data_IF_094118700116
#
_entry.id   IF_094118700116
#
_cell.length_a   1.000
_cell.length_b   1.000
_cell.length_c   1.000
_cell.angle_alpha   90.00
_cell.angle_beta   90.00
_cell.angle_gamma   90.00
#
_symmetry.space_group_name_H-M   'P 1'
#
loop_
_entity.id
_entity.type
_entity.pdbx_description
1 polymer ?
#
# COMPACT_ATOMS: atom_id res chain seq x y z
N UNK A 1 27.89 22.67 -12.91
CA UNK A 1 27.59 21.65 -11.93
C UNK A 1 26.75 20.62 -13.20
N UNK A 2 27.30 19.81 -13.27
CA UNK A 2 26.25 18.49 -14.58
C UNK A 2 25.02 18.48 -13.73
N UNK A 3 24.28 18.49 -13.88
CA UNK A 3 22.63 18.13 -13.15
C UNK A 3 22.46 17.47 -14.18
N UNK A 4 22.75 15.68 -13.31
CA UNK A 4 22.29 14.39 -14.31
C UNK A 4 20.92 14.51 -13.71
N UNK A 5 19.91 14.29 -15.53
CA UNK A 5 18.52 14.54 -15.55
C UNK A 5 17.97 13.49 -14.00
N UNK A 6 17.29 14.17 -12.87
CA UNK A 6 16.70 13.37 -11.81
C UNK A 6 15.66 12.57 -12.58
N UNK A 7 15.14 11.21 -12.06
CA UNK A 7 14.21 10.27 -12.58
C UNK A 7 12.65 10.74 -12.72
N UNK A 8 11.84 10.25 -13.38
CA UNK A 8 10.69 11.02 -13.38
C UNK A 8 9.85 9.48 -12.29
N UNK A 9 9.28 9.66 -11.55
CA UNK A 9 8.02 8.51 -11.18
C UNK A 9 6.68 8.91 -11.55
N UNK A 10 6.50 7.70 -12.32
CA UNK A 10 5.33 7.55 -12.75
C UNK A 10 4.21 7.18 -11.60
N UNK A 11 2.67 7.15 -11.34
CA UNK A 11 2.05 7.20 -10.28
C UNK A 11 0.62 6.55 -11.44
N UNK A 12 -0.21 5.78 -11.28
CA UNK A 12 -0.96 5.44 -11.95
C UNK A 12 -1.95 4.26 -10.51
N UNK A 13 -3.21 4.21 -10.89
CA UNK A 13 -4.10 3.46 -9.65
C UNK A 13 -5.60 2.93 -10.01
N UNK A 14 -6.26 1.79 -9.75
CA UNK A 14 -7.28 1.75 -10.35
C UNK A 14 -7.84 1.24 -9.25
N UNK A 15 -9.02 1.37 -8.65
CA UNK A 15 -9.88 0.84 -7.39
C UNK A 15 -11.35 0.56 -8.13
N UNK A 16 -12.44 -0.43 -7.31
CA UNK A 16 -13.26 -1.37 -7.78
C UNK A 16 -14.16 -0.71 -6.56
N UNK A 17 -15.44 -0.70 -6.41
CA UNK A 17 -16.37 -0.81 -5.83
C UNK A 17 -17.19 -2.17 -5.27
N UNK A 18 -16.64 -2.86 -4.11
CA UNK A 18 -17.96 -3.46 -3.83
C UNK A 18 -19.15 -3.83 -4.25
N UNK A 19 -19.22 -4.97 -4.88
CA UNK A 19 -20.92 -5.67 -5.35
C UNK A 19 -22.10 -5.13 -4.44
N UNK A 20 -22.82 -4.32 -5.08
CA UNK A 20 -23.86 -3.36 -4.35
C UNK A 20 -23.46 -2.24 -3.29
N UNK A 21 -22.65 -2.20 -3.12
CA UNK A 21 -22.11 -0.79 -2.35
C UNK A 21 -22.00 0.55 -3.69
N UNK A 22 -21.99 1.80 -3.33
CA UNK A 22 -21.68 3.41 -3.90
C UNK A 22 -20.60 3.45 -3.93
N UNK A 23 -19.60 3.40 -2.83
CA UNK A 23 -18.39 4.27 -2.76
C UNK A 23 -17.40 3.40 -2.28
N UNK A 24 -16.17 3.50 -2.55
CA UNK A 24 -15.10 2.44 -2.33
C UNK A 24 -14.62 2.54 -1.00
N UNK A 25 -14.72 1.16 -0.40
CA UNK A 25 -13.73 1.17 1.16
C UNK A 25 -12.48 1.86 1.28
N UNK A 26 -11.99 1.37 0.20
CA UNK A 26 -10.22 1.51 0.01
C UNK A 26 -9.72 3.52 -0.49
N UNK A 27 -9.05 4.12 0.35
CA UNK A 27 -8.56 5.57 -0.38
C UNK A 27 -7.16 5.12 -0.33
N UNK A 28 -6.64 5.41 -1.64
CA UNK A 28 -5.72 6.30 -2.28
C UNK A 28 -4.98 7.61 -2.32
N UNK A 29 -3.99 7.96 -1.38
CA UNK A 29 -3.42 8.92 -1.53
C UNK A 29 -2.05 9.43 -1.90
N UNK A 30 -1.52 10.63 -2.65
CA UNK A 30 0.20 10.81 -2.99
C UNK A 30 0.05 12.41 -2.64
N UNK A 31 1.07 12.29 -2.15
CA UNK A 31 1.61 13.95 -1.68
C UNK A 31 3.21 14.24 -2.73
N UNK A 32 3.77 15.28 -3.09
CA UNK A 32 4.85 15.63 -3.39
C UNK A 32 5.38 16.68 -3.03
N UNK A 33 6.04 16.52 -1.84
CA UNK A 33 6.58 17.53 -1.26
C UNK A 33 7.93 18.44 -1.58
N UNK A 34 7.46 19.27 -2.78
CA UNK A 34 8.82 19.63 -3.36
C UNK A 34 9.72 20.25 -3.12
N UNK A 35 9.73 21.42 -2.19
CA UNK A 35 11.01 21.97 -1.72
C UNK A 35 11.76 20.71 -0.64
N UNK A 36 11.22 19.50 -0.52
CA UNK A 36 12.24 18.55 0.16
C UNK A 36 12.58 17.55 -0.61
N UNK A 37 12.02 17.25 -1.97
CA UNK A 37 11.86 16.49 -3.27
C UNK A 37 12.00 14.84 -2.56
N UNK A 38 10.41 15.06 -2.23
CA UNK A 38 9.99 13.75 -1.33
C UNK A 38 8.15 13.42 -1.56
N UNK A 39 8.26 12.44 -1.55
CA UNK A 39 7.02 11.59 -2.26
C UNK A 39 6.67 10.68 -1.17
N UNK A 40 5.34 10.92 -1.00
CA UNK A 40 4.77 10.43 0.33
C UNK A 40 3.53 9.43 -1.06
N UNK A 41 3.07 8.13 -0.56
CA UNK A 41 1.93 7.61 -1.14
C UNK A 41 1.39 6.67 -0.25
N UNK A 42 0.00 6.71 0.11
CA UNK A 42 -0.66 6.07 1.01
C UNK A 42 -1.63 5.33 0.40
N UNK A 43 -1.79 3.98 0.61
CA UNK A 43 -2.81 3.34 0.57
C UNK A 43 -3.85 2.92 1.55
N UNK A 44 -5.15 3.08 2.64
CA UNK A 44 -5.57 2.28 3.31
C UNK A 44 -7.41 1.39 2.70
N UNK A 45 -7.17 1.15 3.49
CA UNK A 45 -8.41 -0.46 3.25
C UNK A 45 -9.34 -0.06 4.51
N UNK A 46 -10.66 0.36 4.69
CA UNK A 46 -11.10 0.41 5.95
C UNK A 46 -11.84 -0.72 6.12
N UNK A 47 -11.95 -1.16 7.30
CA UNK A 47 -13.19 -2.49 7.33
C UNK A 47 -14.12 -2.02 7.37
N UNK A 48 -14.69 -3.54 6.30
CA UNK A 48 -16.28 -3.61 6.18
C UNK A 48 -16.32 -3.18 4.58
N UNK A 49 -17.65 -2.79 4.50
CA UNK A 49 -18.27 -2.41 3.55
C UNK A 49 -19.19 -1.05 3.46
N UNK A 50 -18.96 0.05 1.94
CA UNK A 50 -20.01 1.12 1.82
C UNK A 50 -19.38 2.64 2.60
N UNK A 51 -19.98 3.40 3.33
CA UNK A 51 -20.36 4.34 3.64
C UNK A 51 -19.09 4.10 5.25
N UNK A 52 -19.45 3.41 5.75
CA UNK A 52 -18.15 3.09 6.65
C UNK A 52 -16.62 3.02 6.72
N UNK A 53 -16.48 1.73 5.52
CA UNK A 53 -15.44 1.60 5.37
C UNK A 53 -14.42 3.01 4.52
N UNK A 54 -15.56 3.40 3.85
CA UNK A 54 -15.19 4.64 3.14
C UNK A 54 -14.39 5.72 4.09
N UNK A 55 -15.09 5.80 5.50
CA UNK A 55 -14.68 7.07 6.13
C UNK A 55 -13.72 6.71 7.06
N UNK A 56 -13.52 5.38 7.10
CA UNK A 56 -12.51 4.92 8.03
C UNK A 56 -10.96 4.88 6.89
N UNK A 57 -10.94 4.39 6.08
CA UNK A 57 -9.77 4.47 5.07
C UNK A 57 -9.79 6.10 4.97
N UNK A 58 -10.60 6.71 4.68
CA UNK A 58 -10.26 8.38 4.05
C UNK A 58 -9.91 8.90 5.59
N UNK A 59 -9.98 9.25 6.81
CA UNK A 59 -10.04 9.50 8.25
C UNK A 59 -7.96 8.85 7.95
N UNK A 60 -7.83 7.59 7.92
CA UNK A 60 -6.17 6.66 8.27
C UNK A 60 -5.49 7.58 7.00
N UNK A 61 -6.30 7.35 5.81
CA UNK A 61 -5.28 7.71 5.00
C UNK A 61 -4.87 9.46 5.10
N UNK A 62 -5.85 10.10 5.53
CA UNK A 62 -5.59 11.56 5.88
C UNK A 62 -4.70 12.05 7.07
N UNK A 63 -4.71 10.97 8.26
CA UNK A 63 -4.03 11.29 9.01
C UNK A 63 -2.37 10.73 8.60
N UNK A 64 -2.05 9.88 7.93
CA UNK A 64 -1.31 9.08 7.71
C UNK A 64 -0.31 9.89 6.47
N UNK A 65 -1.29 11.09 5.94
CA UNK A 65 -0.40 12.24 4.76
C UNK A 65 -0.07 13.10 5.80
N UNK A 66 -1.17 13.44 6.98
CA UNK A 66 -0.68 14.91 7.60
C UNK A 66 0.60 14.43 8.66
N UNK A 67 0.46 13.30 9.26
CA UNK A 67 1.68 13.01 10.13
C UNK A 67 2.79 12.61 9.32
N UNK A 68 3.01 11.89 8.53
CA UNK A 68 4.26 11.46 7.61
C UNK A 68 4.79 12.65 6.72
N UNK A 69 3.92 13.78 6.28
CA UNK A 69 4.40 15.42 5.82
C UNK A 69 4.68 16.17 6.65
N UNK A 70 4.58 15.87 7.91
CA UNK A 70 5.18 16.98 9.31
C UNK A 70 6.17 16.01 9.79
N UNK A 71 6.03 15.15 9.89
CA UNK A 71 7.32 14.46 11.05
C UNK A 71 7.96 13.94 9.79
N UNK A 72 9.34 13.96 10.32
CA UNK A 72 10.34 12.87 9.07
C UNK A 72 10.74 11.41 10.00
N UNK A 73 9.88 11.39 10.98
CA UNK A 73 10.26 9.65 11.60
C UNK A 73 9.09 9.03 11.39
N UNK A 74 8.68 8.41 9.89
CA UNK A 74 7.49 7.42 9.66
C UNK A 74 7.40 6.77 10.77
N UNK A 75 8.01 5.98 11.44
CA UNK A 75 7.69 5.30 12.61
C UNK A 75 6.84 5.24 13.57
N UNK A 76 7.30 6.68 14.07
CA UNK A 76 6.69 7.27 15.12
C UNK A 76 5.14 8.14 14.53
N UNK A 77 5.22 8.56 13.04
CA UNK A 77 3.66 8.30 12.63
C UNK A 77 2.64 7.49 12.60
N UNK A 78 3.63 6.20 12.16
CA UNK A 78 2.92 4.94 12.27
C UNK A 78 2.47 4.48 14.19
N UNK A 79 3.19 4.57 14.80
CA UNK A 79 2.70 5.01 16.24
C UNK A 79 1.94 5.93 16.86
N UNK A 80 1.90 6.74 16.05
CA UNK A 80 0.62 8.06 16.23
C UNK A 80 -0.69 7.47 15.99
N UNK A 81 -0.84 7.46 14.40
CA UNK A 81 -1.91 6.76 13.48
C UNK A 81 -2.37 5.46 14.55
N UNK A 82 -1.86 4.54 15.05
CA UNK A 82 -2.24 3.70 15.80
C UNK A 82 -3.05 3.77 16.89
N UNK A 83 -2.08 4.63 17.75
CA UNK A 83 -3.44 5.27 18.98
C UNK A 83 -4.36 6.08 18.52
N UNK A 84 -4.36 6.78 17.34
CA UNK A 84 -5.08 7.86 17.12
C UNK A 84 -6.69 6.87 16.28
N UNK A 85 -6.17 6.13 15.50
CA UNK A 85 -7.46 5.64 14.80
C UNK A 85 -8.44 4.93 15.67
N UNK A 86 -9.73 4.85 15.47
CA UNK A 86 -10.73 4.65 16.78
C UNK A 86 -10.64 2.87 16.78
N UNK A 87 -11.16 2.47 17.85
CA UNK A 87 -11.64 1.11 17.91
C UNK A 87 -13.00 0.68 17.50
N UNK A 88 -13.11 -0.46 16.95
CA UNK A 88 -14.46 -1.10 16.75
C UNK A 88 -14.81 -1.47 18.45
N UNK A 89 -15.49 -0.71 18.87
CA UNK A 89 -16.44 -1.69 20.02
C UNK A 89 -16.87 -2.95 20.00
N UNK A 90 -17.09 -3.43 18.78
CA UNK A 90 -17.76 -4.68 19.00
C UNK A 90 -16.59 -5.53 18.59
N UNK A 91 -16.16 -5.89 17.48
CA UNK A 91 -15.00 -6.11 17.01
C UNK A 91 -13.65 -6.16 17.49
N UNK A 92 -13.39 -5.27 18.61
CA UNK A 92 -11.93 -5.14 18.83
C UNK A 92 -10.96 -5.22 17.81
N UNK A 93 -11.30 -4.99 16.82
CA UNK A 93 -9.87 -4.73 15.52
C UNK A 93 -9.81 -3.24 14.98
N UNK A 94 -8.69 -2.75 14.65
CA UNK A 94 -8.37 -1.42 14.12
C UNK A 94 -9.57 -1.18 13.03
N UNK A 95 -9.97 0.15 12.91
CA UNK A 95 -10.74 0.71 12.01
C UNK A 95 -10.43 0.49 10.48
N UNK A 96 -9.23 0.07 10.08
CA UNK A 96 -8.42 0.55 8.44
C UNK A 96 -6.91 -0.36 8.75
N UNK A 97 -6.85 -0.77 7.55
CA UNK A 97 -5.08 -0.78 7.24
C UNK A 97 -4.73 0.02 6.68
N UNK A 98 -3.46 0.23 7.14
CA UNK A 98 -2.65 0.81 5.74
C UNK A 98 -1.42 0.39 5.02
N UNK A 99 -0.85 0.93 4.06
CA UNK A 99 0.49 1.03 3.60
C UNK A 99 1.07 2.51 3.24
N UNK A 100 1.78 3.09 4.05
CA UNK A 100 2.48 4.26 3.77
C UNK A 100 4.03 3.80 3.04
N UNK A 101 4.22 4.41 1.84
CA UNK A 101 5.54 4.79 1.11
C UNK A 101 5.79 6.12 0.93
N UNK A 102 7.06 6.25 1.28
CA UNK A 102 8.40 7.15 1.70
C UNK A 102 9.10 7.09 0.22
N UNK A 103 9.56 8.16 -0.74
CA UNK A 103 10.60 8.17 -1.36
C UNK A 103 11.62 9.33 -1.55
N UNK A 104 12.45 9.31 -1.03
CA UNK A 104 13.30 10.68 -0.58
C UNK A 104 14.18 10.92 -2.07
N UNK A 105 14.69 11.93 -1.73
CA UNK A 105 16.10 13.15 -2.94
C UNK A 105 16.97 11.70 -3.17
N UNK A 106 17.11 11.19 -2.44
CA UNK A 106 18.18 10.09 -3.04
C UNK A 106 18.08 8.59 -3.54
N UNK A 107 16.42 8.48 -3.41
CA UNK A 107 15.46 7.70 -4.16
C UNK A 107 15.99 6.08 -3.29
N UNK A 108 15.63 6.41 -2.00
CA UNK A 108 15.72 5.87 -0.38
C UNK A 108 14.27 5.46 -0.49
N UNK A 109 13.80 4.56 -0.21
CA UNK A 109 12.23 3.63 -0.09
C UNK A 109 12.46 3.23 1.01
N UNK A 110 11.62 4.09 2.13
CA UNK A 110 10.69 3.25 3.02
C UNK A 110 9.37 2.88 3.22
N UNK A 111 8.92 1.43 3.55
CA UNK A 111 7.29 0.94 3.69
C UNK A 111 6.89 0.67 4.62
N UNK A 112 5.92 1.76 5.76
CA UNK A 112 5.65 1.13 6.66
C UNK A 112 4.02 0.50 6.10
N UNK A 113 3.85 -0.58 6.40
CA UNK A 113 2.82 -1.65 6.19
C UNK A 113 1.76 -2.40 7.60
N UNK A 114 0.86 -2.11 7.62
CA UNK A 114 -0.05 -2.53 8.62
C UNK A 114 -1.56 -3.26 8.06
N UNK A 115 -1.35 -4.61 8.42
CA UNK A 115 -2.51 -5.60 7.85
C UNK A 115 -2.83 -5.47 6.46
N UNK A 116 -2.03 -4.35 5.62
CA UNK A 116 -2.92 -4.42 4.06
C UNK A 116 -1.66 -5.89 3.96
N UNK A 117 -1.68 -6.46 2.39
CA UNK A 117 -0.68 -7.39 1.56
C UNK A 117 0.45 -6.40 1.32
N UNK A 118 1.44 -7.14 1.50
CA UNK A 118 2.94 -6.06 1.65
C UNK A 118 3.02 -5.88 -0.11
N UNK A 119 3.68 -4.56 -0.56
CA UNK A 119 4.01 -4.18 -1.58
C UNK A 119 4.66 -5.52 -2.40
N UNK A 120 4.64 -5.67 -3.45
CA UNK A 120 5.16 -6.38 -4.54
C UNK A 120 6.61 -5.20 -5.29
N UNK A 121 8.03 -5.45 -4.99
CA UNK A 121 8.63 -4.91 -5.54
C UNK A 121 8.97 -5.60 -6.84
N UNK A 122 8.92 -5.31 -7.97
CA UNK A 122 9.60 -5.25 -9.10
C UNK A 122 11.14 -4.65 -9.67
N UNK A 123 12.11 -5.68 -9.25
CA UNK A 123 13.65 -5.05 -9.49
C UNK A 123 14.28 -5.59 -10.67
N UNK A 124 15.21 -5.49 -11.48
CA UNK A 124 15.60 -6.07 -12.82
C UNK A 124 14.72 -7.19 -13.62
N UNK A 125 13.77 -6.33 -13.76
CA UNK A 125 12.22 -7.48 -14.01
C UNK A 125 11.91 -8.73 -13.54
N UNK A 126 12.40 -8.83 -12.25
CA UNK A 126 11.96 -10.02 -11.13
C UNK A 126 11.14 -9.80 -10.19
N UNK A 127 9.78 -10.00 -9.85
CA UNK A 127 9.16 -9.88 -8.22
C UNK A 127 10.20 -10.37 -7.20
N UNK A 128 10.60 -9.00 -7.00
CA UNK A 128 11.78 -9.18 -5.12
C UNK A 128 10.98 -9.42 -4.27
N UNK A 129 11.63 -10.23 -3.25
CA UNK A 129 11.19 -10.04 -1.87
C UNK A 129 11.83 -9.30 -1.26
N UNK A 130 11.70 -7.99 -0.73
CA UNK A 130 12.37 -7.34 0.18
C UNK A 130 12.37 -8.09 1.67
N UNK A 131 13.72 -7.96 2.78
CA UNK A 131 13.71 -8.14 3.72
C UNK A 131 12.43 -7.17 4.54
N UNK A 132 11.76 -7.49 5.79
CA UNK A 132 10.74 -6.98 7.09
C UNK A 132 11.17 -7.46 7.77
N UNK A 133 11.31 -6.05 8.44
CA UNK A 133 11.63 -5.89 9.89
C UNK A 133 9.84 -5.42 10.46
N UNK A 134 10.08 -6.20 11.54
CA UNK A 134 8.45 -5.77 12.45
C UNK A 134 8.70 -4.97 13.71
N UNK A 135 7.89 -4.55 14.10
CA UNK A 135 7.14 -3.72 15.06
C UNK A 135 6.23 -4.04 15.87
N UNK A 136 6.32 -4.59 17.04
CA UNK A 136 5.42 -4.74 18.08
C UNK A 136 4.74 -4.05 18.59
N UNK A 137 3.53 -3.73 18.87
CA UNK A 137 2.89 -2.59 20.36
C UNK A 137 1.70 -3.43 20.58
N UNK A 138 1.61 -2.38 21.65
CA UNK A 138 0.20 -2.71 22.58
C UNK A 138 -0.38 -1.36 22.42
N UNK A 139 -1.89 -1.33 22.17
CA UNK A 139 -2.49 0.18 22.43
C UNK A 139 -4.23 -0.02 22.41
N UNK A 140 -4.60 -0.27 23.72
CA UNK A 140 -5.69 -0.49 24.14
C UNK A 140 -5.93 -2.17 24.61
N UNK A 141 -5.38 -2.59 24.80
CA UNK A 141 -5.08 -4.28 24.89
C UNK A 141 -4.78 -4.91 23.99
N UNK A 142 -5.00 -4.21 22.84
CA UNK A 142 -4.71 -4.78 21.41
C UNK A 142 -3.19 -4.60 20.92
N UNK A 143 -2.56 -5.88 20.79
CA UNK A 143 -1.15 -6.15 19.89
C UNK A 143 -1.59 -5.77 18.51
N UNK A 144 -0.83 -5.07 17.95
CA UNK A 144 -0.40 -4.29 16.55
C UNK A 144 1.21 -5.10 15.67
N UNK A 145 1.19 -4.66 15.02
CA UNK A 145 2.55 -5.62 14.30
C UNK A 145 2.36 -4.39 12.46
N UNK A 146 3.58 -3.72 13.11
CA UNK A 146 4.43 -3.23 11.65
C UNK A 146 5.07 -3.27 11.33
N UNK A 147 5.12 -3.33 10.03
CA UNK A 147 5.50 -4.38 8.73
C UNK A 147 6.71 -3.59 8.22
N UNK A 148 8.08 -2.89 8.08
CA UNK A 148 8.69 -2.00 7.39
C UNK A 148 9.85 -2.80 6.95
N UNK A 149 9.83 -2.14 5.67
CA UNK A 149 10.69 -2.59 4.47
C UNK A 149 11.73 -1.26 3.80
N UNK A 150 12.88 -1.24 3.98
CA UNK A 150 13.62 -0.34 3.12
C UNK A 150 14.35 -1.00 2.08
N UNK A 151 14.77 -0.09 0.72
CA UNK A 151 15.36 -0.37 -0.60
C UNK A 151 16.11 0.95 -1.12
N UNK A 152 16.77 1.17 -2.10
CA UNK A 152 17.18 1.95 -3.03
C UNK A 152 16.42 1.64 -3.85
N UNK A 153 15.95 2.60 -4.53
CA UNK A 153 15.21 2.42 -6.04
C UNK A 153 16.33 2.89 -7.07
N UNK A 154 16.13 2.07 -7.93
CA UNK A 154 16.71 2.48 -9.40
C UNK A 154 16.10 2.92 -10.77
N UNK A 155 16.38 2.97 -11.62
CA UNK A 155 15.70 3.02 -12.87
C UNK A 155 15.19 1.92 -13.71
N UNK A 156 13.77 2.14 -13.90
CA UNK A 156 12.86 1.09 -14.19
C UNK A 156 12.21 -0.04 -13.05
N UNK A 157 12.51 0.54 -11.72
CA UNK A 157 12.18 0.17 -10.50
C UNK A 157 10.55 0.12 -10.46
N UNK A 158 9.64 -1.08 -10.40
CA UNK A 158 7.71 -0.70 -9.66
C UNK A 158 7.69 -1.04 -8.14
N UNK A 159 6.70 -0.88 -7.88
CA UNK A 159 6.33 -0.94 -6.90
C UNK A 159 4.78 -0.70 -6.49
N UNK A 160 4.26 -2.38 -6.69
CA UNK A 160 2.45 -2.38 -6.58
C UNK A 160 2.71 -2.52 -5.05
N UNK A 161 1.24 -1.62 -4.86
CA UNK A 161 0.38 -1.32 -3.43
C UNK A 161 -0.97 -2.05 -4.09
N UNK A 162 -1.17 -3.34 -2.59
CA UNK A 162 -2.56 -3.88 -2.79
C UNK A 162 -3.34 -3.82 -1.78
N UNK A 163 -4.47 -3.97 -1.63
CA UNK A 163 -5.31 -3.99 -0.37
C UNK A 163 -5.84 -5.16 -0.49
N UNK A 164 -6.56 -5.38 0.85
CA UNK A 164 -6.57 -7.12 0.80
C UNK A 164 -8.01 -7.45 -0.01
N UNK A 165 -8.94 -6.56 -0.63
CA UNK A 165 -10.14 -7.04 -1.57
C UNK A 165 -8.84 -7.50 -3.25
N UNK A 166 -7.92 -7.17 -3.51
CA UNK A 166 -7.22 -7.73 -4.85
C UNK A 166 -6.78 -9.34 -4.34
N UNK A 167 -6.33 -9.52 -3.23
CA UNK A 167 -5.58 -11.16 -2.56
C UNK A 167 -6.90 -11.91 -1.93
N UNK A 168 -7.98 -11.15 -2.15
CA UNK A 168 -9.56 -12.16 -1.33
C UNK A 168 -10.10 -12.24 -2.18
N UNK A 169 -9.49 -11.49 -3.56
CA UNK A 169 -10.82 -11.82 -4.94
C UNK A 169 -10.88 -13.30 -5.13
N UNK A 170 -12.17 -13.47 -5.41
CA UNK A 170 -12.79 -14.90 -5.72
C UNK A 170 -12.51 -15.80 -4.07
N UNK A 171 -12.44 -15.36 -3.34
CA UNK A 171 -12.41 -15.94 -2.00
C UNK A 171 -14.34 -16.68 -1.62
N UNK A 172 -14.00 -17.88 -1.13
CA UNK A 172 -15.36 -19.18 -1.31
C UNK A 172 -15.94 -19.16 -2.54
N UNK A 173 -15.37 -18.99 -3.70
CA UNK A 173 -15.46 -19.74 -5.08
C UNK A 173 -14.62 -21.13 -5.33
N UNK A 174 -15.49 -21.89 -6.34
CA UNK A 174 -14.64 -23.17 -6.28
C UNK A 174 -13.10 -23.33 -6.92
N UNK A 175 -13.11 -21.92 -7.83
CA UNK A 175 -11.82 -22.40 -8.38
C UNK A 175 -10.60 -21.35 -7.27
N UNK A 176 -10.90 -20.49 -6.21
CA UNK A 176 -10.54 -19.87 -5.40
C UNK A 176 -10.91 -19.77 -4.08
N UNK A 177 -10.78 -21.02 -3.48
CA UNK A 177 -11.82 -21.16 -2.23
C UNK A 177 -10.77 -19.91 -1.00
N UNK A 178 -9.39 -19.95 -1.51
CA UNK A 178 -9.27 -18.79 -0.14
C UNK A 178 -8.81 -17.75 -0.64
N UNK A 179 -9.20 -17.48 -1.92
CA UNK A 179 -9.10 -15.89 -2.33
C UNK A 179 -7.90 -16.42 -3.72
N UNK A 180 -7.55 -14.91 -4.57
CA UNK A 180 -6.61 -15.30 -5.34
C UNK A 180 -5.20 -15.13 -4.67
N UNK A 181 -4.94 -14.76 -3.51
CA UNK A 181 -4.07 -14.77 -2.75
C UNK A 181 -2.57 -13.91 -2.97
N UNK A 182 -1.67 -13.44 -1.89
CA UNK A 182 -0.28 -12.80 -2.11
C UNK A 182 0.56 -13.16 -3.26
N UNK A 183 0.82 -14.60 -3.81
CA UNK A 183 1.08 -15.27 -4.35
C UNK A 183 0.49 -15.69 -5.85
N UNK A 184 -0.89 -15.43 -5.82
CA UNK A 184 -1.44 -15.73 -7.45
C UNK A 184 -1.87 -14.00 -7.85
N UNK A 185 -1.06 -13.28 -7.36
CA UNK A 185 -1.10 -11.55 -7.84
C UNK A 185 0.34 -11.91 -8.20
N UNK A 186 1.56 -12.03 -7.46
CA UNK A 186 2.64 -11.96 -7.61
C UNK A 186 3.19 -13.06 -8.63
N UNK A 187 2.84 -14.42 -8.71
CA UNK A 187 2.76 -14.97 -10.28
C UNK A 187 2.74 -14.53 -11.60
N UNK A 188 1.15 -14.17 -11.36
CA UNK A 188 0.82 -13.41 -12.27
C UNK A 188 1.59 -12.33 -13.28
N UNK A 189 1.97 -11.11 -12.10
CA UNK A 189 2.70 -10.06 -12.29
C UNK A 189 4.17 -10.40 -12.81
N UNK A 190 5.01 -11.88 -12.24
CA UNK A 190 5.96 -12.51 -13.01
C UNK A 190 5.52 -12.99 -14.23
N UNK A 191 5.12 -13.23 -14.46
CA UNK A 191 4.51 -13.88 -15.89
C UNK A 191 4.45 -13.11 -16.92
N UNK A 192 3.58 -11.68 -16.78
CA UNK A 192 3.67 -10.40 -17.58
C UNK A 192 5.02 -10.04 -17.74
N UNK A 193 6.25 -10.30 -16.80
CA UNK A 193 7.24 -9.72 -16.97
C UNK A 193 8.26 -10.97 -17.50
N UNK A 194 7.99 -12.07 -17.91
CA UNK A 194 8.73 -13.41 -18.45
C UNK A 194 8.47 -13.16 -20.04
N UNK A 195 7.31 -13.09 -20.08
CA UNK A 195 6.85 -12.70 -21.46
C UNK A 195 6.78 -11.45 -22.18
N UNK A 196 7.39 -10.68 -22.03
CA UNK A 196 7.59 -9.46 -21.87
C UNK A 196 6.61 -8.36 -22.35
N UNK A 197 5.61 -9.01 -21.76
CA UNK A 197 4.22 -7.87 -21.86
C UNK A 197 3.96 -6.98 -20.67
N UNK A 198 5.16 -6.82 -19.44
CA UNK A 198 4.49 -6.10 -18.45
C UNK A 198 4.43 -4.74 -19.00
N UNK A 199 3.09 -3.85 -18.85
CA UNK A 199 2.85 -3.09 -19.64
C UNK A 199 3.07 -1.71 -18.73
N UNK A 200 2.27 -0.31 -19.16
CA UNK A 200 2.38 0.56 -18.18
C UNK A 200 1.78 0.32 -17.16
N UNK A 201 2.10 1.34 -15.99
CA UNK A 201 1.72 1.48 -14.76
C UNK A 201 -0.14 1.79 -14.78
N UNK A 202 -0.60 2.00 -15.68
CA UNK A 202 -1.85 2.10 -16.00
C UNK A 202 -2.63 0.92 -15.89
N UNK A 203 -1.85 0.16 -17.08
CA UNK A 203 -2.40 -0.70 -18.19
C UNK A 203 -2.46 -2.20 -16.81
N UNK A 204 -1.26 -1.98 -16.07
CA UNK A 204 -1.07 -3.14 -14.94
C UNK A 204 -2.11 -3.15 -14.11
N UNK A 205 -2.55 -1.57 -13.79
CA UNK A 205 -3.48 -1.74 -12.38
C UNK A 205 -4.89 -2.40 -12.88
N UNK A 206 -4.67 -1.87 -14.17
CA UNK A 206 -6.44 -2.47 -15.33
C UNK A 206 -5.99 -4.16 -14.89
N UNK A 207 -5.26 -4.57 -15.41
CA UNK A 207 -5.10 -5.99 -15.44
C UNK A 207 -5.18 -7.06 -14.56
N UNK A 208 -4.39 -6.42 -13.14
CA UNK A 208 -4.68 -6.75 -11.70
C UNK A 208 -6.07 -6.75 -11.50
N UNK A 209 -7.08 -5.86 -11.66
CA UNK A 209 -8.71 -6.00 -11.57
C UNK A 209 -9.55 -6.22 -12.21
N UNK A 210 -8.92 -6.58 -13.19
CA UNK A 210 -9.67 -7.19 -14.21
C UNK A 210 -9.96 -8.69 -14.02
#
# INVERSE_FOLDING_TARGET
>A
MDTKPRGSIDIKYKQLMKYRERVFGDTFQYHHIREEERLIIILSDGLGSGIKANVLSTLTATMAMNFTSGLRDVNRCAQIIMKTLPVCSVRKISYATFTIVEIDREHNLRVINYDNPLPILIKNNRCEKLPVEYSEGVHRERKYRLEFMHCRLEQNDRMILLSDGITQAGMGSKRYPLGWGYKGVTLFTQNLIETGALPGARELAEAIIS
#
